data_IF_502006724979
#
_entry.id   IF_502006724979
#
_cell.length_a   1.000
_cell.length_b   1.000
_cell.length_c   1.000
_cell.angle_alpha   90.00
_cell.angle_beta   90.00
_cell.angle_gamma   90.00
#
_symmetry.space_group_name_H-M   'P 1'
#
loop_
_entity.id
_entity.type
_entity.pdbx_description
1 polymer ?
#
# COMPACT_ATOMS: atom_id res chain seq x y z
N UNK A 1 -15.25 8.77 -17.58
CA UNK A 1 -14.68 7.78 -18.52
C UNK A 1 -14.65 6.44 -17.20
N UNK A 2 -14.86 4.87 -16.94
CA UNK A 2 -15.23 4.43 -16.38
C UNK A 2 -13.91 3.61 -16.59
N UNK A 3 -12.60 3.57 -15.88
CA UNK A 3 -11.34 2.76 -15.58
C UNK A 3 -11.59 1.42 -16.28
N UNK A 4 -10.72 1.21 -17.57
CA UNK A 4 -10.71 -0.64 -18.19
C UNK A 4 -10.46 -1.60 -16.76
N UNK A 5 -11.06 -2.62 -16.61
CA UNK A 5 -10.58 -3.64 -16.12
C UNK A 5 -9.85 -3.87 -15.98
N UNK A 6 -8.64 -4.10 -16.80
CA UNK A 6 -7.39 -4.19 -16.92
C UNK A 6 -6.35 -3.65 -16.68
N UNK A 7 -6.78 -2.25 -16.84
CA UNK A 7 -6.11 -1.37 -15.87
C UNK A 7 -5.80 -1.45 -14.75
N UNK A 8 -7.20 -1.61 -14.24
CA UNK A 8 -7.18 -2.13 -12.43
C UNK A 8 -6.49 -3.06 -12.13
N UNK A 9 -6.65 -4.28 -12.87
CA UNK A 9 -5.66 -5.86 -12.62
C UNK A 9 -4.19 -5.06 -12.57
N UNK A 10 -3.50 -4.12 -13.65
CA UNK A 10 -2.45 -3.72 -13.86
C UNK A 10 -2.06 -3.06 -13.10
N UNK A 11 -2.32 -2.61 -12.03
CA UNK A 11 -2.45 -1.22 -11.00
C UNK A 11 -2.16 -2.58 -10.22
N UNK A 12 -3.24 -3.21 -9.71
CA UNK A 12 -3.13 -3.97 -8.59
C UNK A 12 -1.74 -5.18 -8.31
N UNK A 13 -1.73 -5.59 -9.68
CA UNK A 13 -0.55 -6.40 -9.81
C UNK A 13 1.07 -5.24 -9.52
N UNK A 14 1.16 -3.96 -9.83
CA UNK A 14 2.01 -3.67 -9.95
C UNK A 14 2.12 -3.06 -8.43
N UNK A 15 1.18 -2.58 -7.47
CA UNK A 15 1.00 -2.31 -6.14
C UNK A 15 1.78 -3.51 -5.58
N UNK A 16 1.44 -4.92 -5.43
CA UNK A 16 1.91 -6.04 -5.05
C UNK A 16 3.33 -6.50 -5.09
N UNK A 17 3.43 -6.07 -6.54
CA UNK A 17 4.77 -6.34 -7.14
C UNK A 17 5.87 -5.57 -6.59
N UNK A 18 5.40 -4.09 -6.14
CA UNK A 18 6.13 -3.17 -5.56
C UNK A 18 6.32 -3.49 -3.73
N UNK A 19 5.26 -3.72 -2.96
CA UNK A 19 5.33 -4.39 -1.88
C UNK A 19 5.99 -5.47 -1.58
N UNK A 20 6.10 -6.21 -2.70
CA UNK A 20 6.92 -7.73 -2.26
C UNK A 20 8.57 -7.10 -2.37
N UNK A 21 8.74 -6.27 -3.48
CA UNK A 21 10.38 -6.12 -3.78
C UNK A 21 10.89 -5.12 -2.31
N UNK A 22 9.72 -4.49 -1.82
CA UNK A 22 9.92 -3.67 -0.48
C UNK A 22 9.99 -4.68 0.42
N UNK A 23 9.14 -5.49 0.51
CA UNK A 23 9.37 -7.00 1.40
C UNK A 23 10.86 -7.99 1.44
N UNK A 24 11.29 -8.04 0.48
CA UNK A 24 12.29 -9.19 -0.28
C UNK A 24 13.66 -8.06 0.13
N UNK A 25 13.52 -6.32 0.40
CA UNK A 25 15.03 -6.20 -0.07
C UNK A 25 15.38 -5.83 1.74
N UNK A 26 14.67 -5.61 2.72
CA UNK A 26 15.25 -6.38 4.20
C UNK A 26 15.76 -7.61 4.32
N UNK A 27 15.04 -8.39 3.99
CA UNK A 27 15.69 -9.80 3.98
C UNK A 27 17.11 -10.24 3.18
N UNK A 28 17.17 -9.54 2.14
CA UNK A 28 18.33 -9.69 1.08
C UNK A 28 19.46 -9.09 2.03
N UNK A 29 19.32 -8.12 2.77
CA UNK A 29 20.01 -6.89 3.31
C UNK A 29 20.32 -7.80 4.90
N UNK A 30 19.53 -8.31 5.25
CA UNK A 30 20.04 -9.29 6.26
C UNK A 30 20.93 -10.58 6.12
N UNK A 31 20.48 -11.05 4.66
CA UNK A 31 21.51 -12.42 4.43
C UNK A 31 22.63 -12.04 4.57
N UNK A 32 22.79 -10.68 3.47
CA UNK A 32 24.06 -9.93 3.53
C UNK A 32 24.94 -9.15 4.63
N UNK A 33 24.35 -8.90 5.52
CA UNK A 33 24.99 -8.55 6.70
C UNK A 33 25.26 -9.88 7.61
N UNK A 34 24.75 -10.89 7.81
CA UNK A 34 24.82 -12.15 8.42
C UNK A 34 26.15 -12.94 7.62
N UNK A 35 26.27 -13.24 6.24
CA UNK A 35 26.63 -13.04 5.40
C UNK A 35 28.65 -12.58 6.00
N UNK A 36 28.35 -11.06 5.47
CA UNK A 36 29.82 -10.24 5.99
C UNK A 36 30.18 -10.92 7.96
N UNK A 37 28.84 -10.60 8.69
CA UNK A 37 29.34 -10.84 9.93
C UNK A 37 30.36 -12.02 9.96
N UNK A 38 29.60 -13.53 9.50
CA UNK A 38 29.89 -14.45 9.34
C UNK A 38 31.96 -14.78 8.45
N UNK A 39 31.52 -13.96 7.04
CA UNK A 39 32.82 -14.00 6.86
C UNK A 39 34.54 -13.40 7.71
N UNK A 40 34.00 -12.34 8.35
CA UNK A 40 34.83 -11.55 9.21
C UNK A 40 35.33 -12.26 11.04
N UNK A 41 34.06 -13.28 11.43
CA UNK A 41 34.56 -14.25 12.33
C UNK A 41 35.12 -15.09 11.80
N UNK A 42 35.24 -15.69 10.45
CA UNK A 42 36.26 -16.73 10.36
C UNK A 42 37.62 -16.55 9.80
N UNK A 43 37.85 -14.93 9.67
CA UNK A 43 39.51 -14.57 9.96
C UNK A 43 39.69 -14.14 10.99
N UNK A 44 38.82 -13.57 11.94
CA UNK A 44 40.02 -13.19 13.34
C UNK A 44 39.57 -14.43 14.33
N UNK A 45 39.41 -15.77 13.53
CA UNK A 45 40.55 -16.79 14.57
C UNK A 45 38.57 -17.56 15.44
N UNK A 46 37.61 -17.04 15.50
CA UNK A 46 36.60 -17.98 15.52
C UNK A 46 36.02 -16.82 16.35
N UNK A 47 34.41 -17.09 16.30
CA UNK A 47 33.52 -15.99 17.65
C UNK A 47 33.25 -17.07 18.49
N UNK A 48 33.20 -16.47 19.70
CA UNK A 48 32.47 -16.62 21.00
C UNK A 48 30.82 -17.33 20.64
N UNK A 49 30.67 -18.35 21.46
CA UNK A 49 29.12 -19.08 20.99
C UNK A 49 27.93 -18.32 21.05
N UNK A 50 28.67 -17.01 22.44
CA UNK A 50 27.12 -15.87 22.58
C UNK A 50 26.89 -15.13 21.68
N UNK A 51 28.03 -14.88 20.55
CA UNK A 51 27.93 -13.88 19.44
C UNK A 51 27.27 -15.01 18.12
N UNK A 52 27.52 -15.47 18.40
CA UNK A 52 26.22 -17.12 17.47
C UNK A 52 24.87 -16.90 17.82
N UNK A 53 24.95 -17.04 18.62
CA UNK A 53 23.46 -16.98 19.40
C UNK A 53 22.94 -15.67 18.91
N UNK A 54 23.26 -14.67 19.11
CA UNK A 54 22.84 -12.97 18.98
C UNK A 54 22.46 -13.18 17.50
N UNK A 55 23.39 -13.48 16.59
CA UNK A 55 23.05 -13.40 15.16
C UNK A 55 21.96 -14.31 14.53
N UNK A 56 22.14 -15.64 15.06
CA UNK A 56 20.69 -16.69 15.19
C UNK A 56 19.79 -15.59 15.38
N UNK A 57 19.32 -15.46 16.48
CA UNK A 57 18.24 -14.60 16.99
C UNK A 57 17.79 -13.31 16.05
N UNK A 58 18.49 -12.82 15.73
CA UNK A 58 18.21 -11.53 15.11
C UNK A 58 18.00 -11.98 13.35
N UNK A 59 18.94 -12.90 12.91
CA UNK A 59 17.81 -13.50 11.30
C UNK A 59 16.77 -14.36 11.72
N UNK A 60 16.86 -14.99 12.91
CA UNK A 60 15.30 -16.20 13.06
C UNK A 60 14.36 -14.76 13.50
N UNK A 61 14.63 -13.58 13.44
CA UNK A 61 13.09 -12.66 13.98
C UNK A 61 13.14 -12.17 12.47
N UNK A 62 14.20 -11.71 11.89
CA UNK A 62 13.72 -11.13 10.74
C UNK A 62 13.38 -12.05 9.18
N UNK A 63 13.68 -13.24 9.46
CA UNK A 63 12.76 -13.99 8.62
C UNK A 63 11.26 -14.34 9.06
N UNK A 64 11.23 -14.59 10.62
CA UNK A 64 9.91 -14.21 10.81
C UNK A 64 8.84 -13.33 10.34
N UNK A 65 9.46 -11.82 10.54
CA UNK A 65 9.03 -11.04 10.60
C UNK A 65 8.20 -10.78 8.80
N UNK A 66 9.43 -11.12 8.28
CA UNK A 66 9.50 -11.04 6.27
C UNK A 66 8.47 -12.35 6.25
N UNK A 67 8.20 -13.55 6.88
CA UNK A 67 7.45 -14.62 6.53
C UNK A 67 6.23 -14.10 6.71
N UNK A 68 5.59 -13.23 8.02
CA UNK A 68 4.94 -12.58 8.37
C UNK A 68 4.39 -12.10 7.03
N UNK A 69 5.24 -11.05 7.05
CA UNK A 69 4.56 -9.79 6.34
C UNK A 69 4.09 -10.67 4.54
N UNK A 70 5.00 -11.31 4.31
CA UNK A 70 4.91 -12.01 2.64
C UNK A 70 3.56 -12.88 3.03
N UNK A 71 3.03 -13.59 3.62
CA UNK A 71 1.98 -14.39 3.80
C UNK A 71 0.59 -13.70 4.04
N UNK A 72 1.02 -12.45 4.75
CA UNK A 72 -0.68 -11.77 5.26
C UNK A 72 -0.59 -10.63 4.00
N UNK A 73 0.52 -9.95 3.71
CA UNK A 73 0.40 -9.02 2.70
C UNK A 73 -0.24 -9.31 1.70
N UNK A 74 -1.26 -10.05 0.84
CA UNK A 74 -2.55 -10.68 -0.15
C UNK A 74 -3.33 -10.03 0.91
N UNK A 75 -4.24 -10.45 1.73
CA UNK A 75 -4.77 -10.74 3.06
C UNK A 75 -4.97 -9.29 3.00
N UNK A 76 -4.10 -8.30 3.79
CA UNK A 76 -3.93 -6.82 3.97
C UNK A 76 -4.09 -6.24 2.65
N UNK A 77 -3.78 -6.56 1.31
CA UNK A 77 -4.60 -6.25 0.31
C UNK A 77 -5.53 -5.98 0.00
N UNK A 78 -6.32 -6.91 0.17
CA UNK A 78 -7.35 -7.92 0.47
C UNK A 78 -8.88 -6.89 0.85
N UNK A 79 -8.13 -6.46 2.36
CA UNK A 79 -8.92 -5.29 3.19
C UNK A 79 -9.04 -4.33 2.77
N UNK A 80 -8.11 -3.44 2.22
CA UNK A 80 -7.85 -2.05 1.39
C UNK A 80 -7.90 -2.20 -0.06
N UNK A 81 -8.01 -3.30 -0.95
CA UNK A 81 -8.84 -3.18 -1.92
C UNK A 81 -10.21 -3.71 -1.82
N UNK A 82 -11.10 -2.43 -2.04
CA UNK A 82 -12.57 -2.78 -2.30
C UNK A 82 -12.51 -4.31 -3.19
N UNK A 83 -13.02 -5.78 -3.02
CA UNK A 83 -13.53 -6.34 -3.90
C UNK A 83 -14.10 -5.94 -4.64
N UNK A 84 -14.17 -5.19 -5.85
CA UNK A 84 -15.23 -5.01 -6.60
C UNK A 84 -16.10 -6.29 -6.57
N UNK A 85 -17.11 -6.44 -5.81
CA UNK A 85 -18.46 -7.65 -6.17
C UNK A 85 -18.73 -7.40 -7.73
N UNK A 86 -18.15 -8.22 -8.42
CA UNK A 86 -18.49 -8.72 -10.02
C UNK A 86 -19.92 -8.60 -9.93
N UNK A 87 -20.54 -7.82 -10.80
CA UNK A 87 -21.90 -7.95 -10.82
C UNK A 87 -22.22 -9.82 -11.15
N UNK A 88 -23.11 -10.37 -10.42
CA UNK A 88 -23.56 -11.40 -11.02
C UNK A 88 -24.77 -11.27 -11.85
N UNK A 89 -25.24 -12.22 -12.52
CA UNK A 89 -26.59 -12.32 -12.99
C UNK A 89 -27.64 -12.90 -12.27
N UNK A 90 -28.88 -11.97 -11.79
CA UNK A 90 -29.34 -12.19 -10.33
C UNK A 90 -30.07 -13.83 -11.13
N UNK A 91 -30.78 -13.66 -12.16
CA UNK A 91 -30.94 -15.09 -12.59
C UNK A 91 -30.72 -16.69 -12.30
N UNK A 92 -29.23 -16.11 -12.80
CA UNK A 92 -28.22 -17.44 -12.93
C UNK A 92 -27.08 -17.59 -12.09
N UNK A 93 -26.71 -16.38 -11.64
CA UNK A 93 -25.48 -16.08 -10.69
C UNK A 93 -24.15 -16.27 -11.64
N UNK A 94 -24.39 -16.11 -13.18
CA UNK A 94 -22.88 -15.92 -14.29
C UNK A 94 -22.62 -14.62 -13.63
N UNK A 95 -21.35 -14.64 -14.06
CA UNK A 95 -20.40 -13.39 -13.68
C UNK A 95 -19.96 -12.34 -14.80
N UNK A 96 -20.63 -11.14 -14.70
CA UNK A 96 -21.04 -10.55 -16.17
C UNK A 96 -19.45 -9.57 -16.57
N UNK A 97 -18.59 -9.86 -15.99
CA UNK A 97 -17.13 -9.24 -16.30
C UNK A 97 -17.07 -9.63 -17.74
N UNK A 98 -16.61 -8.79 -18.40
CA UNK A 98 -16.20 -8.31 -19.56
C UNK A 98 -17.50 -8.74 -20.78
N UNK A 99 -18.54 -8.34 -20.84
CA UNK A 99 -19.76 -8.55 -21.43
C UNK A 99 -19.71 -7.59 -22.88
N UNK A 100 -19.67 -7.84 -24.15
CA UNK A 100 -19.68 -7.25 -24.96
C UNK A 100 -21.54 -6.74 -25.01
N UNK A 101 -22.12 -7.66 -24.78
CA UNK A 101 -23.13 -7.29 -24.97
C UNK A 101 -24.90 -7.14 -24.31
N UNK A 102 -25.42 -7.20 -24.17
CA UNK A 102 -26.24 -6.67 -22.70
C UNK A 102 -27.21 -7.44 -22.46
N UNK A 103 -26.90 -8.99 -22.37
CA UNK A 103 -27.61 -9.92 -22.31
C UNK A 103 -26.47 -11.63 -21.82
N UNK A 104 -27.20 -11.93 -20.63
CA UNK A 104 -26.31 -12.92 -20.04
C UNK A 104 -25.80 -14.19 -21.30
N UNK A 105 -25.03 -14.46 -20.94
CA UNK A 105 -24.62 -15.76 -21.99
C UNK A 105 -25.14 -17.37 -22.03
N UNK A 106 -25.41 -17.40 -20.81
CA UNK A 106 -25.63 -18.39 -19.86
C UNK A 106 -27.81 -18.42 -19.81
N UNK A 107 -28.54 -18.10 -19.36
CA UNK A 107 -29.57 -17.44 -19.11
C UNK A 107 -30.01 -16.88 -20.28
N UNK A 108 -29.28 -15.83 -21.06
CA UNK A 108 -29.82 -15.49 -22.16
C UNK A 108 -31.19 -13.88 -21.95
N UNK A 109 -31.08 -13.91 -20.81
CA UNK A 109 -31.96 -12.85 -20.30
C UNK A 109 -31.14 -11.51 -20.08
N UNK A 110 -32.38 -10.43 -21.03
CA UNK A 110 -31.35 -8.77 -21.13
C UNK A 110 -31.25 -7.98 -19.76
N UNK A 111 -29.99 -7.86 -19.82
CA UNK A 111 -29.18 -7.18 -18.66
C UNK A 111 -30.13 -6.09 -18.48
N UNK A 112 -31.10 -5.39 -17.76
CA UNK A 112 -31.20 -4.12 -17.85
C UNK A 112 -30.47 -3.28 -17.00
N UNK A 113 -30.23 -2.01 -16.66
CA UNK A 113 -29.17 -1.18 -15.73
C UNK A 113 -30.15 -1.77 -14.41
N UNK A 114 -31.27 -1.61 -14.35
CA UNK A 114 -31.54 -1.76 -12.91
C UNK A 114 -31.14 -3.31 -12.40
N UNK A 115 -30.79 -4.02 -13.40
CA UNK A 115 -30.45 -5.45 -13.01
C UNK A 115 -28.62 -5.46 -12.54
N UNK A 116 -28.39 -4.78 -12.44
CA UNK A 116 -26.51 -4.41 -12.99
C UNK A 116 -26.48 -3.55 -11.44
N UNK A 117 -27.98 -3.11 -10.98
CA UNK A 117 -27.48 -2.28 -9.58
C UNK A 117 -26.87 -0.63 -9.71
N UNK A 118 -26.81 -0.70 -11.26
CA UNK A 118 -26.74 0.79 -11.61
C UNK A 118 -27.74 1.59 -10.81
N UNK A 119 -27.85 2.40 -10.29
CA UNK A 119 -28.59 3.26 -9.80
C UNK A 119 -29.62 4.15 -11.01
N UNK A 120 -30.73 4.13 -11.26
CA UNK A 120 -30.99 5.02 -12.12
C UNK A 120 -30.45 6.55 -12.65
N UNK A 121 -30.16 6.33 -13.41
CA UNK A 121 -29.14 7.55 -13.87
C UNK A 121 -29.66 8.64 -13.18
N UNK A 122 -30.52 9.00 -12.94
CA UNK A 122 -31.81 10.63 -12.71
C UNK A 122 -31.23 11.45 -11.39
N UNK A 123 -31.68 10.48 -10.72
CA UNK A 123 -31.11 11.29 -8.89
C UNK A 123 -30.70 10.31 -7.71
N UNK A 124 -29.48 9.78 -8.18
CA UNK A 124 -29.03 8.78 -6.54
C UNK A 124 -28.35 9.52 -6.00
N UNK A 125 -28.87 10.04 -4.58
CA UNK A 125 -27.78 9.97 -3.61
C UNK A 125 -27.00 9.27 -2.94
N UNK A 126 -27.15 8.08 -3.31
CA UNK A 126 -26.04 6.98 -3.25
C UNK A 126 -24.82 6.82 -3.52
N UNK A 127 -24.40 7.61 -4.70
CA UNK A 127 -22.84 7.83 -4.52
C UNK A 127 -22.13 8.49 -3.91
N UNK A 128 -22.77 9.50 -2.95
CA UNK A 128 -22.74 9.71 -1.62
C UNK A 128 -21.36 8.93 -0.59
N UNK A 129 -22.34 8.27 -0.14
CA UNK A 129 -22.12 6.91 1.05
C UNK A 129 -20.54 6.20 0.31
N UNK A 130 -20.52 5.95 -1.05
CA UNK A 130 -19.91 5.05 -1.88
C UNK A 130 -18.21 6.23 -1.59
N UNK A 131 -18.60 7.21 -2.01
CA UNK A 131 -16.94 8.38 -2.28
C UNK A 131 -16.80 8.70 -0.67
N UNK A 132 -17.58 8.88 -0.15
CA UNK A 132 -17.67 9.13 1.64
C UNK A 132 -16.68 7.86 2.48
N UNK A 133 -17.33 6.50 1.90
CA UNK A 133 -16.35 5.20 2.21
C UNK A 133 -14.70 5.38 1.50
N UNK A 134 -14.78 5.63 0.53
CA UNK A 134 -13.38 5.88 -0.26
C UNK A 134 -12.14 6.65 0.12
N UNK A 135 -13.42 7.67 0.84
CA UNK A 135 -11.87 9.18 1.30
C UNK A 135 -11.74 8.53 3.17
N UNK A 136 -12.66 7.94 3.53
CA UNK A 136 -12.54 7.22 4.82
C UNK A 136 -11.41 6.30 5.00
N UNK A 137 -11.33 5.11 3.58
CA UNK A 137 -10.14 4.21 3.26
C UNK A 137 -9.31 4.96 3.59
N UNK A 138 -8.64 6.05 2.59
CA UNK A 138 -7.74 6.91 2.23
C UNK A 138 -7.15 7.60 3.59
N UNK A 139 -7.58 7.85 4.14
CA UNK A 139 -7.40 8.46 5.37
C UNK A 139 -6.55 7.65 6.87
N UNK A 140 -7.61 6.36 6.83
CA UNK A 140 -7.19 5.25 7.56
C UNK A 140 -5.55 4.67 6.79
N UNK A 141 -5.67 4.68 5.69
CA UNK A 141 -4.79 3.83 5.13
C UNK A 141 -3.01 5.08 5.10
N UNK A 142 -3.36 6.49 5.49
CA UNK A 142 -2.51 6.99 5.30
C UNK A 142 -2.53 6.93 6.87
N UNK A 143 -3.11 7.23 8.20
CA UNK A 143 -3.02 6.96 9.24
C UNK A 143 -1.84 6.18 9.49
N UNK A 144 -2.54 4.76 8.92
CA UNK A 144 -1.75 3.60 9.20
C UNK A 144 -0.51 3.72 8.64
N UNK A 145 0.12 3.81 7.66
CA UNK A 145 1.59 4.24 7.10
C UNK A 145 2.16 5.02 7.90
N UNK A 146 1.71 6.24 7.95
CA UNK A 146 2.19 7.26 9.36
C UNK A 146 2.41 6.61 10.45
N UNK A 147 2.03 5.97 11.30
CA UNK A 147 2.02 4.70 12.65
C UNK A 147 3.19 4.15 12.41
N UNK A 148 3.44 3.03 10.95
CA UNK A 148 4.40 2.50 10.61
C UNK A 148 5.77 2.75 10.51
N UNK A 149 5.69 4.43 9.77
CA UNK A 149 6.99 4.88 10.13
C UNK A 149 7.17 5.39 11.27
N UNK A 150 6.23 6.14 12.05
CA UNK A 150 6.51 6.74 13.56
C UNK A 150 7.49 5.40 14.16
N UNK A 151 6.29 4.05 14.30
CA UNK A 151 7.43 3.15 15.40
C UNK A 151 8.19 2.76 14.57
N UNK A 152 8.59 2.21 13.02
CA UNK A 152 10.45 2.32 13.08
C UNK A 152 10.82 3.32 13.38
N UNK A 153 10.63 4.38 13.33
CA UNK A 153 11.75 5.51 13.20
C UNK A 153 11.75 5.53 14.96
N UNK A 154 10.79 5.05 16.30
CA UNK A 154 11.35 4.54 17.14
C UNK A 154 12.03 3.80 17.55
N UNK A 155 11.93 2.52 16.68
CA UNK A 155 12.72 1.57 16.85
C UNK A 155 14.10 1.83 16.40
N UNK A 156 14.29 2.09 15.34
CA UNK A 156 15.58 2.61 14.58
C UNK A 156 16.67 3.80 15.03
N UNK A 157 15.91 5.01 15.65
CA UNK A 157 16.36 6.08 16.56
C UNK A 157 17.29 5.84 17.79
N UNK A 158 16.98 4.67 18.77
CA UNK A 158 17.56 4.40 19.94
C UNK A 158 19.19 3.63 19.28
N UNK A 159 18.52 2.57 18.13
CA UNK A 159 19.84 2.08 17.82
C UNK A 159 21.16 2.70 17.13
N UNK A 160 20.25 3.57 16.40
CA UNK A 160 21.36 4.86 15.49
C UNK A 160 21.76 5.59 16.90
N UNK A 161 21.55 6.16 17.48
CA UNK A 161 21.49 6.84 18.92
C UNK A 161 22.85 6.09 19.51
N UNK A 162 23.25 4.40 19.58
CA UNK A 162 23.61 3.81 20.55
C UNK A 162 25.00 3.85 19.49
N UNK A 163 24.72 3.44 18.21
CA UNK A 163 25.31 2.87 17.39
C UNK A 163 26.60 4.63 17.29
N UNK A 164 25.98 5.41 17.35
CA UNK A 164 26.69 6.79 17.55
C UNK A 164 27.61 7.29 18.84
N UNK A 165 26.81 6.99 19.94
CA UNK A 165 27.43 7.24 21.49
C UNK A 165 28.76 5.74 21.63
N UNK A 166 28.51 4.40 20.79
CA UNK A 166 29.16 3.82 20.81
C UNK A 166 30.70 4.19 20.36
N UNK A 167 30.31 4.82 19.16
CA UNK A 167 31.93 4.75 18.13
C UNK A 167 32.45 6.40 18.83
N UNK A 168 31.75 6.92 19.76
CA UNK A 168 32.22 8.28 20.43
C UNK A 168 32.80 7.88 21.10
N UNK A 169 32.78 7.19 22.32
CA UNK A 169 33.01 7.05 23.99
C UNK A 169 34.45 6.04 23.22
N UNK A 170 34.35 5.09 22.40
CA UNK A 170 35.94 4.56 21.76
C UNK A 170 36.95 5.19 21.23
N UNK A 171 36.48 6.68 20.36
CA UNK A 171 36.91 7.35 19.88
C UNK A 171 37.75 8.32 20.87
N UNK A 172 37.35 8.18 22.13
CA UNK A 172 37.87 9.24 22.90
C UNK A 172 39.07 8.03 24.21
N UNK A 173 38.48 6.64 24.32
CA UNK A 173 38.64 5.84 25.31
C UNK A 173 40.14 4.98 24.99
N UNK A 174 40.09 4.46 23.53
CA UNK A 174 41.48 3.93 23.30
C UNK A 174 41.63 4.31 21.41
N UNK A 175 42.71 4.40 21.00
CA UNK A 175 42.45 4.48 19.43
C UNK A 175 43.79 3.48 19.48
N UNK A 176 43.80 2.74 20.30
CA UNK A 176 44.76 0.75 20.54
C UNK A 176 43.82 -0.37 20.27
N UNK A 177 42.21 -0.32 20.81
CA UNK A 177 41.82 -1.26 20.11
C UNK A 177 40.94 -1.02 19.01
N UNK A 178 41.75 -1.82 18.49
CA UNK A 178 41.23 -1.88 16.60
C UNK A 178 39.55 -2.46 16.56
N UNK A 179 39.31 -3.34 17.70
CA UNK A 179 38.07 -3.96 17.55
C UNK A 179 36.88 -3.78 17.38
N UNK A 180 36.55 -2.66 17.56
CA UNK A 180 35.10 -2.00 17.82
C UNK A 180 35.06 -0.62 16.49
N UNK A 181 35.44 -0.22 16.27
CA UNK A 181 35.55 0.88 15.64
C UNK A 181 34.86 0.16 13.78
N UNK A 182 34.70 -0.62 13.76
CA UNK A 182 34.13 -1.85 12.06
C UNK A 182 32.69 -1.76 12.61
N UNK A 183 32.50 -2.43 13.97
CA UNK A 183 30.89 -2.32 14.34
C UNK A 183 30.47 -1.53 14.75
N UNK A 184 30.81 -0.33 15.13
CA UNK A 184 30.46 0.93 15.24
C UNK A 184 29.84 1.67 14.20
N UNK A 185 30.75 1.92 12.95
CA UNK A 185 30.28 2.35 11.37
C UNK A 185 29.65 1.22 10.83
N UNK A 186 29.84 0.28 11.04
CA UNK A 186 28.33 -0.63 10.40
C UNK A 186 26.87 -0.52 10.94
N UNK A 187 26.81 -0.36 12.17
CA UNK A 187 25.56 -0.39 12.70
C UNK A 187 25.38 1.18 12.38
N UNK A 188 25.68 2.13 12.42
CA UNK A 188 25.60 3.30 11.62
C UNK A 188 25.01 3.41 10.32
N UNK A 189 25.88 2.60 9.47
CA UNK A 189 25.77 2.38 8.14
C UNK A 189 24.17 1.62 7.83
N UNK A 190 24.14 0.81 9.01
CA UNK A 190 22.77 -0.44 9.34
C UNK A 190 21.51 0.82 9.32
N UNK A 191 21.44 1.23 10.24
CA UNK A 191 20.43 1.91 11.13
C UNK A 191 20.11 3.21 9.91
N UNK A 192 21.19 4.12 8.92
CA UNK A 192 21.17 4.89 8.25
C UNK A 192 19.70 4.90 7.20
N UNK A 193 19.84 3.69 6.54
CA UNK A 193 18.70 3.83 5.24
C UNK A 193 17.82 3.55 6.05
N UNK A 194 17.21 2.51 7.39
CA UNK A 194 15.82 2.30 7.85
C UNK A 194 15.67 3.71 8.43
N UNK A 195 16.53 4.74 9.24
CA UNK A 195 15.97 5.85 9.35
C UNK A 195 15.29 6.48 8.56
N UNK A 196 16.24 6.82 7.09
CA UNK A 196 15.90 7.91 5.84
C UNK A 196 14.43 6.59 5.33
N UNK A 197 14.34 5.71 5.70
CA UNK A 197 12.56 4.94 5.22
C UNK A 197 12.04 5.27 5.97
N UNK A 198 12.32 5.19 7.68
CA UNK A 198 11.13 5.87 8.63
C UNK A 198 10.31 7.19 8.57
N UNK A 199 11.55 8.07 7.67
CA UNK A 199 11.06 9.48 8.04
C UNK A 199 10.46 9.77 6.46
N UNK A 200 10.86 9.27 5.66
CA UNK A 200 10.36 9.12 4.48
C UNK A 200 8.96 8.66 4.73
N UNK A 201 8.50 7.42 4.91
CA UNK A 201 6.88 6.80 5.63
C UNK A 201 6.33 7.87 6.34
N UNK A 202 7.11 8.58 7.56
CA UNK A 202 6.57 9.55 8.18
C UNK A 202 5.79 10.57 7.37
N UNK A 203 6.64 11.09 7.42
CA UNK A 203 6.70 12.60 7.02
C UNK A 203 6.10 12.79 5.31
N UNK A 204 6.46 11.96 4.64
CA UNK A 204 5.87 11.66 3.21
C UNK A 204 4.92 10.92 2.73
N UNK A 205 4.34 10.10 3.78
CA UNK A 205 3.24 9.16 3.86
C UNK A 205 2.10 9.45 3.15
N UNK A 206 1.22 10.63 3.22
CA UNK A 206 0.09 11.14 2.22
C UNK A 206 0.91 11.51 0.99
N UNK A 207 1.99 11.17 0.56
CA UNK A 207 2.74 11.73 -1.32
C UNK A 207 2.48 10.33 -1.73
N UNK A 208 3.18 9.51 -0.85
CA UNK A 208 3.17 7.90 -1.61
C UNK A 208 1.18 7.48 -1.79
N UNK A 209 0.96 7.54 -0.14
CA UNK A 209 -0.64 7.13 -0.52
C UNK A 209 -1.22 7.91 -1.57
N UNK A 210 -0.85 9.10 -2.25
CA UNK A 210 -1.43 9.81 -3.84
C UNK A 210 -0.68 8.97 -4.70
N UNK A 211 0.65 8.36 -4.89
CA UNK A 211 0.83 7.76 -6.20
C UNK A 211 0.06 6.48 -6.14
N UNK A 212 -0.10 5.58 -4.81
CA UNK A 212 -0.78 4.04 -4.46
C UNK A 212 -2.17 4.66 -5.13
N UNK A 213 -2.88 5.27 -4.37
CA UNK A 213 -4.54 5.97 -4.59
C UNK A 213 -4.35 7.22 -5.78
N UNK A 214 -4.53 6.46 -6.99
CA UNK A 214 -5.29 8.07 -7.91
C UNK A 214 -6.48 8.27 -7.63
N UNK A 215 -6.20 9.93 -7.65
CA UNK A 215 -7.30 10.86 -6.94
C UNK A 215 -8.44 10.45 -8.13
N UNK A 216 -9.50 10.01 -8.21
CA UNK A 216 -10.41 10.15 -9.01
C UNK A 216 -10.60 11.18 -9.04
N UNK A 217 -10.74 11.94 -10.22
CA UNK A 217 -11.13 13.12 -10.66
C UNK A 217 -12.80 13.25 -10.36
N UNK A 218 -13.41 13.92 -9.75
CA UNK A 218 -14.88 13.92 -10.20
C UNK A 218 -14.89 14.44 -11.81
N UNK A 219 -15.98 13.81 -11.95
CA UNK A 219 -16.20 14.47 -13.49
C UNK A 219 -16.59 16.22 -13.45
N UNK A 220 -15.94 16.49 -14.54
CA UNK A 220 -16.46 17.80 -14.54
C UNK A 220 -17.69 18.09 -14.60
N UNK A 221 -18.11 18.89 -13.52
CA UNK A 221 -19.41 19.25 -13.17
C UNK A 221 -19.81 19.67 -14.18
N UNK A 222 -21.00 18.79 -15.20
CA UNK A 222 -21.83 19.02 -16.09
C UNK A 222 -22.40 20.88 -15.95
N UNK A 223 -22.20 21.53 -16.25
CA UNK A 223 -22.87 22.71 -16.14
C UNK A 223 -24.34 22.42 -16.45
N UNK A 224 -25.09 22.32 -15.27
CA UNK A 224 -26.79 21.90 -15.05
C UNK A 224 -27.15 22.52 -16.77
N UNK A 225 -27.79 21.53 -17.24
CA UNK A 225 -28.68 21.48 -18.72
C UNK A 225 -29.56 22.45 -18.10
N UNK A 226 -29.27 23.88 -19.43
CA UNK A 226 -30.60 24.53 -18.35
C UNK A 226 -32.04 23.59 -18.76
N UNK A 227 -32.69 23.96 -17.58
CA UNK A 227 -34.01 23.02 -17.61
C UNK A 227 -34.79 23.33 -18.84
N UNK A 228 -35.47 23.00 -19.92
CA UNK A 228 -36.01 23.45 -20.88
C UNK A 228 -37.21 23.92 -20.24
N UNK A 229 -37.32 25.70 -20.24
CA UNK A 229 -38.49 26.37 -19.44
C UNK A 229 -39.83 25.30 -20.29
N UNK A 230 -40.61 25.22 -19.77
CA UNK A 230 -41.61 25.01 -20.11
C UNK A 230 -42.47 25.31 -21.37
N UNK A 231 -42.33 24.48 -22.61
CA UNK A 231 -42.87 24.78 -23.53
C UNK A 231 -43.97 25.88 -23.77
N UNK A 232 -43.94 27.16 -24.22
CA UNK A 232 -45.07 28.48 -24.38
C UNK A 232 -46.07 27.99 -24.15
N UNK A 233 -47.11 27.95 -23.62
CA UNK A 233 -48.56 27.49 -22.96
C UNK A 233 -49.67 27.82 -24.98
N UNK A 234 -50.17 26.70 -25.02
CA UNK A 234 -50.55 26.62 -26.32
C UNK A 234 -51.95 28.01 -26.65
N UNK A 235 -50.82 28.67 -28.17
CA UNK A 235 -52.30 30.12 -28.11
C UNK A 235 -53.71 29.27 -28.30
N UNK A 236 -54.34 30.27 -27.53
CA UNK A 236 -55.65 30.14 -27.69
C UNK A 236 -56.14 30.33 -29.60
N UNK A 237 -56.59 28.89 -30.03
CA UNK A 237 -57.29 28.81 -31.10
C UNK A 237 -58.34 29.54 -31.00
N UNK A 238 -58.73 30.43 -31.76
CA UNK A 238 -60.17 31.79 -32.12
C UNK A 238 -60.69 30.98 -33.06
N UNK A 239 -61.62 29.80 -32.33
CA UNK A 239 -62.70 29.82 -33.81
C UNK A 239 -63.78 30.80 -33.13
N UNK A 240 -63.89 31.58 -34.73
CA UNK A 240 -65.44 31.98 -34.40
C UNK A 240 -66.56 31.34 -35.29
#
# INVERSE_FOLDING_TARGET
MIPNASDLARRRQVIITVFRMIAVAPVLLMLFITAMIVGQSLQWGGMDKEAWIGVGVVNGLGLTAFSILFFFLPAIAGVFLPRRRTPSCPFCDYQLEGLAEPRCPECGNPLTPEFMGLPPAHDSPALEPLAVTIERRRSLFTSVIRLIGWLALLLAFPLFLWGLTATSMEFFNDFSRRSIIPWASFLIGFATPFLVLAIVLAFFGAKVARLVVPRIKRPPETTPRPIPTTAPPPEPTAEA
#
